data_IF_701138080970
#
_entry.id   IF_701138080970
#
_cell.length_a   1.000
_cell.length_b   1.000
_cell.length_c   1.000
_cell.angle_alpha   90.00
_cell.angle_beta   90.00
_cell.angle_gamma   90.00
#
_symmetry.space_group_name_H-M   'P 1'
#
loop_
_entity.id
_entity.type
_entity.pdbx_description
1 polymer ?
#
# COMPACT_ATOMS: atom_id res chain seq x y z
N UNK A 1 -14.98 2.82 -0.12
CA UNK A 1 -15.92 3.61 1.05
C UNK A 1 -16.24 1.85 1.16
N UNK A 2 -17.11 1.54 2.55
CA UNK A 2 -16.91 0.38 3.05
C UNK A 2 -18.47 0.22 2.38
N UNK A 3 -18.85 -1.28 1.70
CA UNK A 3 -20.39 -1.10 1.05
C UNK A 3 -21.27 -1.93 2.12
N UNK A 4 -21.33 -2.90 2.99
CA UNK A 4 -21.31 -3.74 4.07
C UNK A 4 -22.18 -3.51 5.52
N UNK A 5 -23.02 -4.34 5.55
CA UNK A 5 -23.43 -4.18 6.91
C UNK A 5 -23.46 -3.07 7.46
N UNK A 6 -22.94 -2.95 9.04
CA UNK A 6 -23.41 -2.17 9.79
C UNK A 6 -22.37 -1.11 9.47
N UNK A 7 -20.84 -1.38 9.00
CA UNK A 7 -20.00 -0.32 7.96
C UNK A 7 -20.33 0.26 7.23
N UNK A 8 -21.44 0.08 6.37
CA UNK A 8 -21.66 0.73 5.46
C UNK A 8 -21.36 2.01 5.35
N UNK A 9 -20.50 3.14 4.15
CA UNK A 9 -20.63 4.51 4.28
C UNK A 9 -19.55 4.87 5.23
N UNK A 10 -18.21 4.19 5.89
CA UNK A 10 -17.69 4.48 6.40
C UNK A 10 -15.95 4.04 5.40
N UNK A 11 -15.75 5.55 5.05
CA UNK A 11 -14.33 5.80 4.24
C UNK A 11 -13.45 5.25 4.86
N UNK A 12 -12.58 4.65 4.29
CA UNK A 12 -11.03 4.53 4.91
C UNK A 12 -10.27 4.77 3.37
N UNK A 13 -9.20 5.58 3.42
CA UNK A 13 -8.16 5.63 2.31
C UNK A 13 -6.67 6.04 2.95
N UNK A 14 -6.02 5.75 2.30
CA UNK A 14 -4.55 5.55 3.04
C UNK A 14 -3.70 6.26 1.75
N UNK A 15 -2.53 7.02 2.63
CA UNK A 15 -1.31 7.55 1.29
C UNK A 15 0.30 6.78 2.13
N UNK A 16 0.74 6.65 1.29
CA UNK A 16 2.12 5.93 1.25
C UNK A 16 3.72 6.22 0.63
N UNK A 17 4.72 6.54 1.29
CA UNK A 17 5.91 6.35 0.95
C UNK A 17 6.71 5.62 1.35
N UNK A 18 7.04 4.97 -0.30
CA UNK A 18 7.46 3.38 -0.24
C UNK A 18 8.63 3.32 -0.49
N UNK A 19 9.60 3.52 0.44
CA UNK A 19 11.39 3.26 0.27
C UNK A 19 11.06 1.67 0.87
N UNK A 20 11.30 0.78 0.52
CA UNK A 20 11.50 -0.68 1.21
C UNK A 20 12.74 -1.59 0.45
N UNK A 21 13.07 -2.39 1.54
CA UNK A 21 13.80 -3.26 1.19
C UNK A 21 13.58 -4.31 0.29
N UNK A 22 11.80 -4.78 0.29
CA UNK A 22 11.67 -5.45 -0.33
C UNK A 22 10.68 -5.28 -1.66
N UNK A 23 10.28 -5.94 -1.99
CA UNK A 23 9.89 -6.29 -3.35
C UNK A 23 8.71 -5.80 -3.34
N UNK A 24 7.81 -5.18 -4.57
CA UNK A 24 6.02 -5.34 -4.45
C UNK A 24 5.92 -5.42 -5.82
N UNK A 25 6.48 -7.10 -6.23
CA UNK A 25 5.80 -7.44 -7.49
C UNK A 25 7.13 -8.43 -7.93
N UNK A 26 6.34 -9.72 -8.13
CA UNK A 26 7.53 -10.37 -8.74
C UNK A 26 8.36 -10.62 -9.84
N UNK A 27 8.85 -11.56 -10.69
CA UNK A 27 9.95 -11.07 -11.56
C UNK A 27 9.29 -11.26 -12.93
N UNK A 28 8.18 -11.44 -13.01
CA UNK A 28 7.40 -11.26 -14.04
C UNK A 28 6.39 -9.71 -14.23
N UNK A 29 6.34 -9.11 -13.45
CA UNK A 29 5.98 -7.22 -13.00
C UNK A 29 4.45 -7.77 -11.77
N UNK A 30 3.87 -8.84 -11.78
CA UNK A 30 2.98 -9.17 -11.28
C UNK A 30 2.96 -8.24 -9.48
N UNK A 31 2.14 -7.40 -9.18
CA UNK A 31 1.94 -6.86 -7.94
C UNK A 31 1.57 -7.84 -7.07
N UNK A 32 2.30 -7.92 -5.93
CA UNK A 32 1.86 -8.92 -4.74
C UNK A 32 0.47 -8.68 -4.03
N UNK A 33 -0.13 -7.43 -4.48
CA UNK A 33 -1.41 -6.99 -3.72
C UNK A 33 -2.07 -6.41 -5.10
N UNK A 34 -1.95 -6.75 -6.33
CA UNK A 34 -2.85 -6.79 -7.44
C UNK A 34 -3.80 -7.15 -7.19
N UNK A 35 -3.79 -8.31 -6.74
CA UNK A 35 -5.76 -8.87 -6.52
C UNK A 35 -6.47 -7.91 -5.42
N UNK A 36 -6.29 -7.20 -5.01
CA UNK A 36 -6.92 -6.31 -4.23
C UNK A 36 -7.63 -5.03 -4.84
N UNK A 37 -7.28 -4.93 -6.01
CA UNK A 37 -7.63 -3.77 -6.58
C UNK A 37 -9.16 -4.12 -6.97
N UNK A 38 -9.90 -2.73 -6.97
CA UNK A 38 -11.42 -2.12 -7.01
C UNK A 38 -11.86 -1.28 -8.37
N UNK A 39 -12.45 -2.79 -8.90
CA UNK A 39 -12.65 -2.21 -10.35
C UNK A 39 -11.40 -2.15 -11.39
N UNK A 40 -11.29 -1.20 -11.96
CA UNK A 40 -9.90 -1.04 -13.15
C UNK A 40 -8.85 -0.33 -12.16
N UNK A 41 -9.18 0.03 -10.99
CA UNK A 41 -7.80 1.18 -10.64
C UNK A 41 -6.71 1.06 -10.97
N UNK A 42 -6.47 0.12 -11.30
CA UNK A 42 -4.27 -0.11 -11.94
C UNK A 42 -4.75 -0.41 -13.21
N UNK A 43 -4.04 0.38 -14.18
CA UNK A 43 -3.82 0.86 -15.50
C UNK A 43 -3.16 -0.31 -16.29
N UNK A 44 -2.80 -1.40 -15.54
CA UNK A 44 -2.30 -2.44 -16.31
C UNK A 44 -2.95 -3.37 -17.61
N UNK A 45 -2.33 -4.19 -18.38
CA UNK A 45 -2.71 -4.53 -19.76
C UNK A 45 -2.60 -5.63 -19.64
N UNK A 46 -1.99 -6.91 -18.55
CA UNK A 46 -1.53 -7.78 -17.76
C UNK A 46 -0.06 -8.01 -17.77
N UNK A 47 0.55 -8.82 -17.53
CA UNK A 47 2.38 -9.05 -17.37
C UNK A 47 2.88 -9.65 -18.45
N UNK A 48 3.90 -9.34 -19.27
CA UNK A 48 4.75 -9.80 -20.06
C UNK A 48 6.03 -10.17 -19.30
N UNK A 49 6.60 -11.16 -19.24
CA UNK A 49 8.10 -11.71 -18.07
C UNK A 49 8.85 -10.80 -18.77
N UNK A 50 9.77 -9.68 -17.36
CA UNK A 50 11.44 -9.07 -17.83
C UNK A 50 11.94 -9.74 -16.99
N UNK A 51 13.20 -9.53 -17.51
CA UNK A 51 14.08 -9.58 -16.27
C UNK A 51 14.51 -8.30 -15.31
N UNK A 52 13.49 -8.91 -14.26
CA UNK A 52 13.84 -7.96 -12.87
C UNK A 52 15.64 -7.98 -12.44
N UNK A 53 16.38 -7.18 -12.33
CA UNK A 53 17.37 -6.84 -11.21
C UNK A 53 16.96 -6.15 -10.21
N UNK A 54 17.06 -7.13 -9.35
CA UNK A 54 16.56 -6.80 -7.54
C UNK A 54 17.51 -5.38 -7.14
N UNK A 55 17.51 -4.18 -6.54
CA UNK A 55 17.88 -3.51 -5.65
C UNK A 55 19.23 -3.97 -4.98
N UNK A 56 20.41 -3.44 -5.02
CA UNK A 56 21.46 -3.99 -4.58
C UNK A 56 21.63 -3.06 -3.26
N UNK A 57 20.80 -2.01 -2.89
CA UNK A 57 21.68 -1.20 -1.97
C UNK A 57 20.87 -1.30 -0.24
N UNK A 58 21.79 -1.75 0.52
CA UNK A 58 21.42 -2.40 2.04
C UNK A 58 21.28 -0.64 2.64
N UNK A 59 21.11 0.31 2.11
CA UNK A 59 20.40 1.90 2.72
C UNK A 59 19.48 1.78 3.57
N UNK A 60 19.39 2.48 4.48
CA UNK A 60 18.16 2.44 5.04
C UNK A 60 16.63 2.53 4.41
N UNK A 61 16.38 1.27 4.48
CA UNK A 61 14.88 1.43 4.12
C UNK A 61 13.77 1.90 4.57
N UNK A 62 12.86 2.20 4.63
CA UNK A 62 11.76 2.81 5.36
C UNK A 62 10.54 2.75 4.40
N UNK A 63 9.32 2.49 4.98
CA UNK A 63 8.17 2.46 4.37
C UNK A 63 7.23 3.29 5.53
N UNK A 64 6.65 4.57 5.24
CA UNK A 64 6.04 5.55 6.12
C UNK A 64 4.49 5.68 5.47
N UNK A 65 3.98 5.04 6.29
CA UNK A 65 1.94 5.54 5.65
C UNK A 65 1.48 6.10 6.70
N UNK A 66 0.02 7.09 6.24
CA UNK A 66 -1.21 7.25 6.91
C UNK A 66 -2.14 6.55 5.88
N UNK A 67 -2.53 5.77 7.41
CA UNK A 67 -4.20 5.61 7.44
C UNK A 67 -5.38 6.77 7.67
N UNK A 68 -6.38 6.81 7.11
CA UNK A 68 -7.56 7.90 7.55
C UNK A 68 -8.79 7.14 7.29
N UNK A 69 -9.57 7.23 8.31
CA UNK A 69 -11.15 7.26 8.12
C UNK A 69 -11.91 8.04 8.71
N UNK A 70 -13.43 7.82 7.62
CA UNK A 70 -14.29 8.57 9.02
C UNK A 70 -14.92 8.73 10.23
N UNK A 71 -14.49 7.01 10.53
CA UNK A 71 -15.24 6.56 11.52
C UNK A 71 -14.47 7.42 12.99
N UNK A 72 -15.43 7.41 13.90
CA UNK A 72 -14.80 7.92 15.55
C UNK A 72 -14.45 6.87 15.86
N UNK A 73 -12.75 7.14 16.12
CA UNK A 73 -11.92 5.79 16.93
C UNK A 73 -11.55 6.51 18.55
N UNK A 74 -11.49 5.61 19.42
CA UNK A 74 -10.56 5.82 20.54
C UNK A 74 -9.21 5.79 20.18
N UNK A 75 -8.22 6.26 20.83
CA UNK A 75 -6.77 5.84 20.66
C UNK A 75 -6.55 4.25 20.76
N UNK A 76 -6.55 3.63 21.27
CA UNK A 76 -6.63 1.84 21.17
C UNK A 76 -6.88 1.49 19.95
N UNK A 77 -8.16 2.13 19.78
CA UNK A 77 -9.10 1.57 18.36
C UNK A 77 -8.46 2.00 17.62
N UNK A 78 -7.80 2.92 17.14
CA UNK A 78 -6.54 3.32 16.07
C UNK A 78 -5.55 3.04 15.81
N UNK A 79 -4.47 2.65 17.11
CA UNK A 79 -3.57 2.03 17.43
C UNK A 79 -4.30 0.10 16.59
N UNK A 80 -5.00 0.02 17.19
CA UNK A 80 -5.40 -1.60 16.84
C UNK A 80 -5.41 -1.39 15.16
N UNK A 81 -6.30 -0.38 14.83
CA UNK A 81 -6.26 -0.44 13.25
C UNK A 81 -5.03 -0.21 12.23
N UNK A 82 -3.87 0.20 13.19
CA UNK A 82 -2.87 0.64 13.06
C UNK A 82 -1.89 -0.21 12.72
N UNK A 83 -2.11 -1.73 13.63
CA UNK A 83 -1.98 -2.46 13.44
C UNK A 83 -2.12 -3.64 12.00
N UNK A 84 -3.49 -3.68 12.12
CA UNK A 84 -4.07 -4.74 11.05
C UNK A 84 -3.40 -3.70 9.80
N UNK A 85 -3.28 -2.70 9.77
CA UNK A 85 -2.92 -1.39 8.75
C UNK A 85 -1.90 -2.74 7.65
N UNK A 86 -0.32 -2.71 9.07
CA UNK A 86 0.83 -3.36 8.81
C UNK A 86 0.86 -4.85 8.10
N UNK A 87 -0.43 -4.89 8.28
CA UNK A 87 -0.75 -6.33 7.41
C UNK A 87 -1.28 -6.08 5.74
N UNK A 88 -1.47 -4.81 5.75
CA UNK A 88 -1.46 -4.80 4.25
C UNK A 88 -0.01 -4.07 3.63
N UNK A 89 0.90 -4.02 4.27
CA UNK A 89 1.96 -3.63 4.07
C UNK A 89 2.99 -4.81 3.62
N UNK A 90 2.35 -6.01 4.64
CA UNK A 90 3.25 -7.44 4.63
C UNK A 90 2.76 -7.81 3.14
N UNK A 91 1.23 -7.53 2.95
CA UNK A 91 0.79 -8.32 1.85
C UNK A 91 1.21 -7.83 0.11
N UNK A 92 1.75 -6.33 0.04
CA UNK A 92 2.26 -5.67 -0.53
C UNK A 92 3.72 -5.36 -0.66
N UNK A 93 4.59 -6.29 0.21
CA UNK A 93 5.90 -5.84 0.31
C UNK A 93 6.67 -7.07 0.63
N UNK A 94 7.62 -7.64 -0.47
CA UNK A 94 8.42 -9.26 0.71
C UNK A 94 9.89 -8.89 0.53
N UNK A 95 10.15 -9.13 0.95
CA UNK A 95 9.63 -9.15 2.40
C UNK A 95 9.52 -7.54 3.09
N UNK A 96 8.55 -7.41 4.00
CA UNK A 96 8.77 -6.44 4.56
C UNK A 96 8.96 -6.40 6.10
N UNK A 97 9.24 -5.21 6.81
CA UNK A 97 9.76 -5.53 8.37
C UNK A 97 11.57 -5.76 8.45
N UNK A 98 11.83 -6.00 7.22
CA UNK A 98 13.38 -5.98 7.33
C UNK A 98 14.11 -5.59 8.52
N UNK A 99 15.17 -6.12 9.50
CA UNK A 99 16.18 -5.45 10.51
C UNK A 99 16.16 -4.06 10.08
N UNK A 100 16.67 -3.49 8.57
CA UNK A 100 17.23 -2.13 8.02
C UNK A 100 15.81 -1.17 7.99
N UNK A 101 14.13 -2.02 7.74
CA UNK A 101 13.56 -1.00 7.53
C UNK A 101 12.81 -0.25 8.86
N UNK A 102 12.70 0.85 8.38
CA UNK A 102 11.66 2.21 9.71
C UNK A 102 10.14 2.14 9.23
N UNK A 103 9.65 0.93 9.17
CA UNK A 103 8.10 0.71 8.62
C UNK A 103 7.57 1.36 9.87
N UNK A 104 6.41 2.59 9.31
CA UNK A 104 5.74 3.40 10.12
C UNK A 104 4.02 3.62 9.80
N UNK A 105 3.44 3.07 10.50
CA UNK A 105 2.23 3.14 10.36
C UNK A 105 0.99 4.53 11.32
N UNK A 106 0.87 5.57 10.88
CA UNK A 106 -0.02 6.43 11.43
C UNK A 106 -1.33 6.06 11.18
N UNK A 107 -2.37 5.78 12.27
CA UNK A 107 -3.62 5.65 11.82
C UNK A 107 -4.75 7.41 12.43
N UNK A 108 -5.74 7.88 11.54
CA UNK A 108 -6.14 9.36 11.83
C UNK A 108 -7.82 8.86 11.37
N UNK A 109 -8.74 9.11 12.62
CA UNK A 109 -9.42 9.18 12.84
C UNK A 109 -10.69 10.93 12.78
N UNK A 110 -11.27 11.11 11.56
CA UNK A 110 -11.88 11.95 11.54
C UNK A 110 -13.07 12.50 12.41
N UNK A 111 -13.49 11.35 12.81
CA UNK A 111 -14.58 11.39 13.98
C UNK A 111 -16.42 12.31 12.76
N UNK A 112 -16.43 12.29 11.32
CA UNK A 112 -17.40 12.76 10.69
C UNK A 112 -18.63 11.86 10.62
N UNK A 113 -18.15 10.29 10.49
CA UNK A 113 -19.00 9.62 11.11
C UNK A 113 -19.21 9.30 12.69
N UNK A 114 -19.97 9.61 13.41
CA UNK A 114 -20.01 9.73 14.54
C UNK A 114 -21.44 8.19 15.74
N UNK A 115 -21.30 7.21 14.46
CA UNK A 115 -21.71 5.87 14.71
C UNK A 115 -20.68 5.32 15.79
N UNK A 116 -21.45 4.52 17.08
CA UNK A 116 -20.38 3.72 17.47
C UNK A 116 -19.27 2.59 16.76
N UNK A 117 -18.30 3.21 16.78
CA UNK A 117 -17.35 2.36 15.86
C UNK A 117 -16.73 0.78 16.78
N UNK A 118 -17.13 0.68 18.19
CA UNK A 118 -16.42 -0.44 18.72
C UNK A 118 -16.62 -1.74 18.13
N UNK A 119 -17.74 -2.23 17.75
CA UNK A 119 -18.22 -3.65 17.11
C UNK A 119 -17.35 -3.57 15.61
N UNK A 120 -17.03 -2.08 15.03
CA UNK A 120 -16.53 -1.70 13.62
C UNK A 120 -14.79 -2.05 13.35
N UNK A 121 -14.09 -1.90 14.65
CA UNK A 121 -12.91 -1.86 14.04
C UNK A 121 -12.47 -3.11 13.48
N UNK A 122 -12.28 -4.14 13.67
CA UNK A 122 -12.38 -5.20 12.40
C UNK A 122 -12.43 -5.03 10.94
N UNK A 123 -13.63 -3.93 10.45
CA UNK A 123 -14.01 -4.15 9.67
C UNK A 123 -13.33 -2.74 8.84
N UNK A 124 -12.56 -2.29 10.12
CA UNK A 124 -12.70 -0.72 9.37
C UNK A 124 -10.65 -1.09 9.19
N UNK A 125 -10.33 -1.84 10.24
CA UNK A 125 -8.72 -2.27 9.98
C UNK A 125 -8.88 -3.52 8.79
N UNK A 126 -9.53 -4.31 8.50
CA UNK A 126 -9.72 -5.25 7.46
C UNK A 126 -9.14 -4.04 6.10
N UNK A 127 -10.15 -2.86 5.97
CA UNK A 127 -10.18 -1.98 4.92
C UNK A 127 -8.85 -1.23 5.26
N UNK A 128 -8.51 -0.88 6.48
CA UNK A 128 -7.08 -0.19 6.36
C UNK A 128 -5.93 -1.13 5.52
N UNK A 129 -5.92 -2.17 5.82
CA UNK A 129 -5.07 -3.63 5.00
C UNK A 129 -5.15 -3.37 4.10
N UNK A 130 -6.20 -3.40 3.39
CA UNK A 130 -6.41 -3.90 1.99
C UNK A 130 -6.37 -2.81 1.12
N UNK A 131 -6.50 -1.17 1.71
CA UNK A 131 -6.32 0.21 1.51
C UNK A 131 -4.97 0.33 1.44
N UNK A 132 -4.39 0.20 2.13
CA UNK A 132 -2.93 0.35 2.45
C UNK A 132 -2.01 -0.36 1.29
N UNK A 133 -2.38 -1.81 1.32
CA UNK A 133 -1.76 -2.70 0.26
C UNK A 133 -2.10 -2.49 -1.00
N UNK A 134 -3.03 -1.47 -1.41
CA UNK A 134 -3.07 -0.64 -2.88
C UNK A 134 -2.55 0.24 -3.12
N UNK A 135 -2.06 1.24 -1.87
CA UNK A 135 -1.30 2.45 -2.03
C UNK A 135 -0.28 2.13 -2.14
N UNK A 136 0.36 0.99 -2.25
CA UNK A 136 1.85 0.79 -1.91
C UNK A 136 1.77 0.80 -3.65
N UNK A 137 0.73 -0.26 -4.48
CA UNK A 137 1.14 -0.09 -5.84
C UNK A 137 0.79 1.04 -6.51
N UNK A 138 -0.36 1.46 -6.20
CA UNK A 138 -0.59 3.23 -6.78
C UNK A 138 0.53 3.54 -6.65
N UNK A 139 1.63 4.22 -5.59
CA UNK A 139 2.96 4.76 -5.49
C UNK A 139 3.94 3.85 -6.35
N UNK A 140 4.09 2.53 -6.88
CA UNK A 140 4.80 2.10 -7.56
C UNK A 140 4.58 2.45 -9.50
N UNK A 141 3.24 2.53 -9.13
CA UNK A 141 3.06 2.94 -10.62
C UNK A 141 2.99 4.27 -10.93
N UNK A 142 2.71 5.17 -10.00
CA UNK A 142 2.51 6.43 -10.03
C UNK A 142 4.85 7.27 -10.15
N UNK A 143 5.30 6.28 -10.06
CA UNK A 143 6.57 6.54 -10.00
C UNK A 143 7.14 6.73 -11.35
N UNK A 144 8.22 7.83 -11.33
CA UNK A 144 8.82 8.07 -12.43
C UNK A 144 10.00 7.78 -12.42
N UNK A 145 10.86 7.26 -13.50
CA UNK A 145 12.47 6.67 -13.31
C UNK A 145 13.09 8.38 -12.66
N UNK A 146 14.32 8.08 -12.60
CA UNK A 146 15.45 8.87 -12.15
C UNK A 146 16.74 8.59 -12.71
N UNK A 147 17.00 9.74 -13.60
CA UNK A 147 18.22 9.23 -14.37
C UNK A 147 18.92 10.70 -14.28
N UNK A 148 20.14 10.63 -13.07
CA UNK A 148 21.09 12.04 -12.85
C UNK A 148 22.38 11.26 -12.36
N UNK A 149 23.32 11.52 -13.48
CA UNK A 149 24.61 11.42 -13.09
C UNK A 149 24.68 9.52 -13.13
N UNK A 150 25.43 9.32 -12.09
CA UNK A 150 25.40 8.04 -11.61
C UNK A 150 24.20 7.32 -10.91
N UNK A 151 23.17 7.81 -10.50
CA UNK A 151 21.96 7.34 -10.54
C UNK A 151 20.93 7.05 -11.75
N UNK A 152 20.97 5.64 -11.34
CA UNK A 152 19.68 4.99 -12.37
C UNK A 152 18.96 4.32 -12.02
N UNK A 153 17.81 4.66 -11.67
CA UNK A 153 16.29 4.08 -11.07
C UNK A 153 15.44 4.63 -11.65
N UNK A 154 14.90 2.93 -12.02
CA UNK A 154 13.65 2.60 -12.96
C UNK A 154 12.84 2.47 -12.19
N UNK A 155 11.59 3.09 -12.99
CA UNK A 155 10.37 2.83 -12.64
C UNK A 155 10.10 1.81 -12.71
N UNK A 156 8.36 1.02 -12.67
CA UNK A 156 7.67 0.09 -12.68
C UNK A 156 7.61 0.16 -14.02
N UNK A 157 6.91 1.01 -14.86
CA UNK A 157 6.96 0.76 -16.34
C UNK A 157 7.86 1.16 -17.16
N UNK A 158 8.88 1.65 -16.72
CA UNK A 158 10.42 1.23 -17.74
C UNK A 158 10.68 0.05 -17.15
N UNK A 159 10.75 -0.28 -16.07
CA UNK A 159 10.99 -2.27 -16.27
C UNK A 159 10.47 -3.03 -16.80
N UNK A 160 8.47 -2.77 -16.61
CA UNK A 160 7.94 -3.84 -17.61
C UNK A 160 7.01 -2.77 -18.25
N UNK A 161 7.48 -2.21 -19.92
CA UNK A 161 6.78 -1.37 -20.40
C UNK A 161 5.24 -1.66 -21.21
N UNK A 162 5.33 -3.22 -21.40
CA UNK A 162 4.06 -3.40 -21.46
C UNK A 162 2.95 -3.76 -21.06
N UNK A 163 3.31 -3.80 -19.79
CA UNK A 163 2.25 -3.88 -18.46
C UNK A 163 1.52 -2.56 -18.33
N UNK A 164 1.96 -1.71 -18.70
CA UNK A 164 1.46 -0.38 -18.64
C UNK A 164 0.82 0.21 -19.57
N UNK A 165 -0.71 0.48 -19.34
CA UNK A 165 -1.06 1.32 -20.46
C UNK A 165 -0.88 3.08 -20.67
N UNK A 166 -0.39 3.37 -21.72
CA UNK A 166 0.25 5.03 -22.63
C UNK A 166 -1.41 5.33 -22.90
#
# INVERSE_FOLDING_TARGET
>A
VLTAGSSAGIVVGAIVAVNSSGRTFDTAGNFYAGFLELGNEFPLVSPAGADVVPPSNLLQNTTIAVVATSAKLTKAQATKVAQMADDGLARAIKPSHGVGDGDTIFVMATGTDTRDATNLVSAIGSAAADTLSRAVVHAILAAESIHVGSCNVRSYCEQFPDNCAR
#
